data_IF_008484461682
#
_entry.id   IF_008484461682
#
_cell.length_a   1.000
_cell.length_b   1.000
_cell.length_c   1.000
_cell.angle_alpha   90.00
_cell.angle_beta   90.00
_cell.angle_gamma   90.00
#
_symmetry.space_group_name_H-M   'P 1'
#
loop_
_entity.id
_entity.type
_entity.pdbx_description
1 polymer ?
#
# COMPACT_ATOMS: atom_id res chain seq x y z
N UNK A 1 -7.35 13.93 -24.21
CA UNK A 1 -8.03 12.93 -23.47
C UNK A 1 -6.98 12.23 -22.69
N UNK A 2 -6.66 12.33 -21.51
CA UNK A 2 -5.97 11.92 -20.15
C UNK A 2 -6.44 10.29 -19.68
N UNK A 3 -7.05 9.86 -20.06
CA UNK A 3 -7.73 8.65 -19.72
C UNK A 3 -7.30 7.59 -19.84
N UNK A 4 -5.86 7.25 -20.44
CA UNK A 4 -4.93 6.53 -20.15
C UNK A 4 -4.33 6.19 -18.94
N UNK A 5 -4.04 7.49 -18.46
CA UNK A 5 -2.92 7.97 -17.40
C UNK A 5 -3.67 7.56 -16.23
N UNK A 6 -5.28 8.07 -15.99
CA UNK A 6 -6.45 7.68 -14.59
C UNK A 6 -6.25 6.49 -15.03
N UNK A 7 -6.65 5.47 -15.95
CA UNK A 7 -6.86 4.13 -16.01
C UNK A 7 -5.09 4.01 -15.66
N UNK A 8 -4.12 4.21 -15.54
CA UNK A 8 -3.18 3.82 -14.86
C UNK A 8 -3.26 4.44 -13.42
N UNK A 9 -3.45 5.45 -13.12
CA UNK A 9 -3.99 5.73 -11.65
C UNK A 9 -4.71 4.75 -10.69
N UNK A 10 -5.69 3.96 -11.62
CA UNK A 10 -6.47 3.30 -10.89
C UNK A 10 -6.04 1.65 -10.93
N UNK A 11 -5.27 1.46 -12.35
CA UNK A 11 -4.37 -0.10 -11.51
C UNK A 11 -3.12 -0.20 -11.23
N UNK A 12 -2.68 1.01 -10.90
CA UNK A 12 -1.75 1.25 -10.01
C UNK A 12 -2.04 1.15 -8.72
N UNK A 13 -2.91 1.91 -8.18
CA UNK A 13 -3.17 1.46 -6.86
C UNK A 13 -3.88 0.45 -6.63
N UNK A 14 -4.99 -0.20 -7.23
CA UNK A 14 -5.01 -1.55 -6.94
C UNK A 14 -4.29 -2.74 -6.82
N UNK A 15 -3.29 -2.54 -7.70
CA UNK A 15 -1.71 -3.39 -7.69
C UNK A 15 -1.24 -3.03 -6.25
N UNK A 16 -1.02 -2.25 -5.99
CA UNK A 16 -0.44 -1.47 -4.40
C UNK A 16 -0.99 -1.94 -3.34
N UNK A 17 -2.36 -1.89 -3.99
CA UNK A 17 -3.52 -2.32 -2.32
C UNK A 17 -3.87 -4.23 -2.16
N UNK A 18 -3.44 -4.64 -3.72
CA UNK A 18 -3.46 -6.37 -3.75
C UNK A 18 -1.98 -6.42 -2.33
N UNK A 19 -0.83 -5.89 -3.32
CA UNK A 19 0.70 -6.03 -2.60
C UNK A 19 0.30 -6.17 -0.87
N UNK A 20 -0.14 -4.65 -0.56
CA UNK A 20 -0.35 -4.23 0.86
C UNK A 20 -1.13 -5.73 1.47
N UNK A 21 -2.07 -5.98 0.75
CA UNK A 21 -3.27 -6.70 1.62
C UNK A 21 -2.33 -8.57 1.82
N UNK A 22 -2.38 -8.89 0.53
CA UNK A 22 -1.10 -9.66 0.68
C UNK A 22 0.36 -10.02 1.59
N UNK A 23 0.46 -8.61 1.97
CA UNK A 23 2.11 -8.73 3.14
C UNK A 23 1.22 -9.01 4.45
N UNK A 24 0.60 -7.56 4.71
CA UNK A 24 -0.58 -8.10 5.92
C UNK A 24 -0.84 -9.68 5.99
N UNK A 25 -1.96 -10.11 5.65
CA UNK A 25 -2.10 -11.68 5.56
C UNK A 25 -1.42 -12.55 5.58
N UNK A 26 -0.29 -12.46 4.97
CA UNK A 26 0.81 -13.29 5.11
C UNK A 26 1.42 -13.07 6.58
N UNK A 27 1.59 -12.08 7.33
CA UNK A 27 2.02 -11.54 8.42
C UNK A 27 1.12 -11.16 9.77
N UNK A 28 -0.48 -12.21 9.41
CA UNK A 28 -1.67 -12.05 10.47
C UNK A 28 -1.01 -12.44 11.76
N UNK A 29 -1.16 -12.09 12.76
CA UNK A 29 -0.66 -12.06 14.22
C UNK A 29 0.78 -11.99 14.21
N UNK A 30 1.42 -10.76 13.54
CA UNK A 30 3.52 -10.82 13.59
C UNK A 30 3.05 -9.59 13.44
N UNK A 31 3.87 -8.30 14.45
CA UNK A 31 3.62 -7.03 14.17
C UNK A 31 5.01 -6.80 13.25
N UNK A 32 4.12 -6.23 12.21
CA UNK A 32 5.98 -5.67 10.73
C UNK A 32 6.50 -4.59 10.86
N UNK A 33 7.54 -4.61 11.31
CA UNK A 33 8.35 -3.46 11.58
C UNK A 33 8.45 -2.08 10.43
N UNK A 34 8.20 -1.00 11.22
CA UNK A 34 7.80 0.12 9.79
C UNK A 34 8.87 0.51 9.08
N UNK A 35 10.11 0.51 9.45
CA UNK A 35 11.14 0.58 8.64
C UNK A 35 12.10 -0.50 8.01
N UNK A 36 12.07 -1.94 8.70
CA UNK A 36 12.46 -3.01 7.91
C UNK A 36 11.74 -3.99 7.13
N UNK A 37 12.41 -4.76 6.86
CA UNK A 37 11.21 -5.62 6.10
C UNK A 37 10.41 -6.64 6.95
N UNK A 38 9.05 -7.02 6.03
CA UNK A 38 8.36 -7.72 7.18
C UNK A 38 9.26 -9.77 7.05
N UNK A 39 8.53 -9.92 7.90
CA UNK A 39 9.52 -11.34 8.42
C UNK A 39 9.53 -12.58 7.08
N UNK A 40 7.75 -12.37 7.09
CA UNK A 40 7.69 -13.17 5.43
C UNK A 40 7.52 -12.22 4.54
N UNK A 41 7.87 -11.80 3.17
CA UNK A 41 7.17 -11.71 2.11
C UNK A 41 7.06 -12.72 1.11
N UNK A 42 5.41 -12.60 0.64
CA UNK A 42 5.27 -13.26 -0.46
C UNK A 42 5.93 -13.24 -1.91
N UNK A 43 6.05 -14.10 -2.67
CA UNK A 43 6.62 -14.31 -3.26
C UNK A 43 5.91 -13.55 -4.70
N UNK A 44 6.03 -12.95 -5.16
CA UNK A 44 5.24 -12.13 -6.37
C UNK A 44 4.57 -10.21 -5.45
N UNK A 45 4.27 -10.42 -4.34
CA UNK A 45 4.13 -9.52 -3.63
C UNK A 45 5.01 -8.10 -4.19
N UNK A 46 6.91 -8.45 -4.05
CA UNK A 46 7.80 -7.24 -4.36
C UNK A 46 7.29 -6.66 -5.73
N UNK A 47 6.85 -7.20 -6.27
CA UNK A 47 6.55 -7.50 -8.31
C UNK A 47 5.83 -6.26 -8.29
N UNK A 48 4.53 -7.17 -7.98
CA UNK A 48 3.39 -6.25 -7.56
C UNK A 48 3.13 -4.78 -7.14
N UNK A 49 4.34 -4.83 -5.61
CA UNK A 49 5.04 -3.64 -5.57
C UNK A 49 5.49 -2.36 -6.68
N UNK A 50 6.30 -2.92 -7.09
CA UNK A 50 7.20 -2.31 -8.24
C UNK A 50 6.59 -1.89 -9.12
N UNK A 51 5.89 -2.64 -9.45
CA UNK A 51 5.05 -2.11 -10.40
C UNK A 51 4.07 -1.13 -10.37
N UNK A 52 3.15 -2.03 -9.42
CA UNK A 52 1.88 -0.92 -8.68
C UNK A 52 2.94 0.98 -8.17
N UNK A 53 4.09 0.58 -8.06
CA UNK A 53 4.63 2.42 -7.52
C UNK A 53 4.93 2.59 -8.86
N UNK A 54 5.52 2.11 -9.89
CA UNK A 54 5.62 2.76 -11.28
C UNK A 54 4.77 3.33 -11.80
N UNK A 55 4.19 2.48 -12.03
CA UNK A 55 2.80 2.41 -13.10
C UNK A 55 1.85 3.96 -12.38
N UNK A 56 1.47 4.00 -10.79
CA UNK A 56 0.76 5.13 -9.92
C UNK A 56 1.39 6.18 -10.26
N UNK A 57 3.01 6.16 -9.86
CA UNK A 57 3.69 7.69 -9.76
C UNK A 57 3.84 7.60 -10.93
N UNK A 58 4.58 6.68 -12.32
CA UNK A 58 4.52 7.95 -13.52
C UNK A 58 2.65 8.16 -14.14
N UNK A 59 1.86 7.50 -14.03
CA UNK A 59 0.47 7.63 -14.34
C UNK A 59 0.30 9.53 -13.60
N UNK A 60 0.39 9.64 -12.41
CA UNK A 60 -0.34 11.11 -11.56
C UNK A 60 1.16 11.90 -12.32
N UNK A 61 2.28 11.54 -11.88
CA UNK A 61 2.99 12.73 -12.55
C UNK A 61 2.38 12.96 -14.56
N UNK A 62 2.50 11.97 -15.38
CA UNK A 62 1.77 12.37 -16.60
C UNK A 62 0.94 13.33 -16.47
N UNK A 63 -0.16 13.17 -15.63
CA UNK A 63 -1.28 14.30 -15.55
C UNK A 63 -0.96 15.14 -15.03
N UNK A 64 0.32 15.77 -14.38
CA UNK A 64 0.94 16.70 -13.75
C UNK A 64 1.29 18.47 -14.35
N UNK A 65 0.17 19.38 -13.88
CA UNK A 65 0.32 20.57 -14.96
C UNK A 65 -1.17 20.69 -15.91
N UNK A 66 -1.42 19.00 -15.87
CA UNK A 66 -3.30 18.84 -17.41
C UNK A 66 -4.32 18.99 -16.22
N UNK A 67 -4.04 17.96 -15.05
CA UNK A 67 -5.13 18.15 -14.11
C UNK A 67 -5.51 18.37 -12.92
N UNK A 68 -4.63 19.46 -12.91
CA UNK A 68 -4.55 20.60 -11.62
C UNK A 68 -3.89 20.08 -10.65
N UNK A 69 -4.71 20.03 -8.84
CA UNK A 69 -3.84 19.20 -7.92
C UNK A 69 -4.26 17.42 -7.37
N UNK A 70 -5.48 17.56 -8.30
CA UNK A 70 -5.79 16.22 -8.08
C UNK A 70 -5.05 15.02 -8.25
N UNK A 71 -4.12 14.65 -9.14
CA UNK A 71 -3.25 13.52 -8.35
C UNK A 71 -2.08 13.69 -7.88
N UNK A 72 -1.75 14.46 -7.46
CA UNK A 72 -0.83 14.85 -6.55
C UNK A 72 -1.98 14.23 -5.52
N UNK A 73 -2.72 15.23 -5.08
CA UNK A 73 -4.08 14.49 -3.89
C UNK A 73 -4.23 13.53 -3.80
N UNK A 74 -4.37 12.53 -4.66
CA UNK A 74 -4.46 10.66 -5.16
C UNK A 74 -3.16 10.08 -4.59
N UNK A 75 -1.86 10.50 -5.21
CA UNK A 75 -0.79 9.92 -4.59
C UNK A 75 -0.41 10.12 -3.09
N UNK A 76 -0.65 11.30 -2.54
CA UNK A 76 -0.72 11.49 -1.06
C UNK A 76 -2.02 10.80 0.16
N UNK A 77 -2.48 10.35 -0.48
CA UNK A 77 -3.85 9.87 -0.05
C UNK A 77 -3.58 8.08 -0.08
N UNK A 78 -3.14 7.75 -1.19
CA UNK A 78 -2.79 6.52 -1.21
C UNK A 78 -2.02 6.09 -0.63
N UNK A 79 -0.73 6.91 -0.03
CA UNK A 79 0.55 6.59 0.83
C UNK A 79 -0.49 6.61 2.25
N UNK A 80 -1.00 7.64 2.27
CA UNK A 80 -1.76 7.85 3.89
C UNK A 80 -2.52 6.22 4.17
N UNK A 81 -3.33 6.14 3.48
CA UNK A 81 -4.22 4.67 3.50
C UNK A 81 -3.25 3.41 3.64
N UNK A 82 -2.04 3.37 3.18
CA UNK A 82 -1.32 2.41 3.12
C UNK A 82 -0.35 2.26 4.67
N UNK A 83 -0.10 3.80 4.86
CA UNK A 83 0.58 3.67 6.44
C UNK A 83 -0.86 3.72 7.32
N UNK A 84 -2.11 3.99 7.34
CA UNK A 84 -3.16 3.78 8.22
C UNK A 84 -3.35 2.04 8.40
N UNK A 85 -3.16 1.43 7.21
CA UNK A 85 -3.22 -0.05 6.96
C UNK A 85 -2.74 -1.18 7.74
N UNK A 86 -1.14 -0.15 7.38
CA UNK A 86 0.03 -1.23 8.09
C UNK A 86 -0.27 -0.56 9.76
N UNK A 87 -0.55 0.58 10.10
CA UNK A 87 -1.00 0.64 11.95
C UNK A 87 -1.99 -0.02 12.88
N UNK A 88 -2.57 0.04 11.62
CA UNK A 88 -4.21 -0.47 12.15
C UNK A 88 -3.95 -2.12 12.23
N UNK A 89 -2.97 -3.07 11.13
CA UNK A 89 -2.64 -4.37 11.44
C UNK A 89 -1.73 -4.77 12.59
N UNK A 90 -0.92 -3.38 12.93
CA UNK A 90 0.03 -3.51 13.95
C UNK A 90 -0.55 -3.51 15.27
N UNK A 91 -1.16 -2.91 15.46
CA UNK A 91 -2.10 -2.45 16.78
C UNK A 91 -3.09 -3.81 16.81
N UNK A 92 -3.67 -4.23 15.96
CA UNK A 92 -4.47 -5.95 15.55
C UNK A 92 -3.51 -6.46 16.37
N UNK A 93 -2.45 -6.60 15.92
CA UNK A 93 -1.10 -7.47 16.54
C UNK A 93 -1.06 -7.65 18.22
N UNK A 94 -0.72 -5.95 18.13
CA UNK A 94 -0.28 -6.06 19.79
C UNK A 94 -1.31 -6.25 21.14
N UNK A 95 -2.46 -5.58 20.29
CA UNK A 95 -3.72 -6.51 21.18
C UNK A 95 -3.98 -8.03 21.34
N UNK A 96 -3.82 -8.48 20.45
CA UNK A 96 -3.84 -10.33 20.10
C UNK A 96 -2.65 -10.60 20.94
N UNK A 97 -1.31 -10.23 20.84
CA UNK A 97 -0.27 -10.83 21.80
C UNK A 97 -0.73 -10.38 23.28
N UNK A 98 -1.30 -9.14 23.80
CA UNK A 98 -1.58 -9.38 25.32
C UNK A 98 -2.68 -9.73 25.88
N UNK A 99 -3.78 -10.37 25.23
CA UNK A 99 -4.70 -11.62 25.35
C UNK A 99 -4.20 -13.01 25.79
N UNK A 100 -3.36 -13.23 24.66
CA UNK A 100 -2.75 -14.62 24.75
C UNK A 100 -1.68 -14.65 25.76
N UNK A 101 -1.39 -13.57 26.87
CA UNK A 101 -0.62 -13.93 27.73
C UNK A 101 -1.21 -13.66 29.15
N UNK A 102 -2.86 -13.68 29.28
CA UNK A 102 -3.69 -13.65 30.03
C UNK A 102 -4.50 -14.91 30.48
N UNK A 103 -3.98 -15.72 29.67
CA UNK A 103 -4.48 -17.04 29.53
C UNK A 103 -3.64 -17.95 29.96
#
# INVERSE_FOLDING_TARGET
MDTLAWIGILLGGVLLVWSLWATLRANAGRRIPMLTNADVVPPGSIVARVVGIAVFVFSSLSLAGRSGVWPAVILFAGALVGLLALASHNRRAAHAGRSGDAA
#
